data_IF_456927890745
#
_entry.id   IF_456927890745
#
_cell.length_a   1.000
_cell.length_b   1.000
_cell.length_c   1.000
_cell.angle_alpha   90.00
_cell.angle_beta   90.00
_cell.angle_gamma   90.00
#
_symmetry.space_group_name_H-M   'P 1'
#
loop_
_entity.id
_entity.type
_entity.pdbx_description
1 polymer ?
#
# COMPACT_ATOMS: atom_id res chain seq x y z
N UNK A 1 -2.09 -29.33 -23.61
CA UNK A 1 -0.88 -30.07 -22.66
C UNK A 1 -0.25 -29.29 -21.63
N UNK A 2 -0.61 -29.42 -20.12
CA UNK A 2 0.07 -28.76 -19.40
C UNK A 2 1.11 -29.45 -18.39
N UNK A 3 1.95 -29.04 -17.53
CA UNK A 3 2.32 -29.93 -16.43
C UNK A 3 2.53 -28.37 -15.58
N UNK A 4 2.37 -28.36 -14.12
CA UNK A 4 2.11 -27.78 -13.32
C UNK A 4 2.73 -27.86 -11.94
N UNK A 5 3.48 -27.68 -11.42
CA UNK A 5 4.07 -28.09 -10.08
C UNK A 5 3.56 -26.62 -9.13
N UNK A 6 3.19 -26.96 -7.79
CA UNK A 6 2.41 -26.15 -6.56
C UNK A 6 3.96 -26.06 -5.82
N UNK A 7 4.51 -25.24 -5.58
CA UNK A 7 5.46 -25.22 -4.27
C UNK A 7 5.03 -24.32 -3.32
N UNK A 8 5.14 -24.98 -2.00
CA UNK A 8 4.59 -24.54 -0.89
C UNK A 8 5.76 -24.01 0.34
N UNK A 9 6.36 -23.40 -0.33
CA UNK A 9 7.77 -23.20 0.81
C UNK A 9 7.39 -23.04 2.49
N UNK A 10 6.04 -22.26 2.82
CA UNK A 10 5.88 -22.21 4.21
C UNK A 10 5.43 -23.91 4.69
N UNK A 11 5.22 -25.09 3.91
CA UNK A 11 4.41 -26.47 4.19
C UNK A 11 6.06 -27.20 4.49
N UNK A 12 7.18 -26.82 4.27
CA UNK A 12 8.09 -28.10 4.40
C UNK A 12 8.83 -27.69 5.97
N UNK A 13 8.22 -26.11 7.16
CA UNK A 13 8.21 -25.89 8.21
C UNK A 13 10.26 -25.44 7.95
N UNK A 14 11.17 -25.58 7.43
CA UNK A 14 12.21 -25.70 7.23
C UNK A 14 13.18 -24.47 7.27
N UNK A 15 11.90 -23.36 6.96
CA UNK A 15 12.53 -22.11 7.20
C UNK A 15 11.49 -21.07 8.07
N UNK A 16 12.45 -20.75 9.00
CA UNK A 16 11.60 -19.93 10.09
C UNK A 16 11.06 -18.42 9.54
N UNK A 17 11.96 -18.40 8.27
CA UNK A 17 11.68 -16.69 7.95
C UNK A 17 10.71 -16.86 6.88
N UNK A 18 10.42 -18.25 6.02
CA UNK A 18 9.40 -18.34 5.17
C UNK A 18 8.26 -17.29 5.75
N UNK A 19 7.63 -16.58 4.93
CA UNK A 19 6.07 -15.77 4.69
C UNK A 19 5.15 -17.25 4.94
N UNK A 20 3.97 -16.62 6.04
CA UNK A 20 2.84 -17.67 5.62
C UNK A 20 2.02 -17.60 4.36
N UNK A 21 1.48 -18.52 3.59
CA UNK A 21 0.90 -18.56 2.56
C UNK A 21 1.73 -18.38 1.14
N UNK A 22 3.33 -17.96 1.28
CA UNK A 22 3.41 -18.04 0.10
C UNK A 22 4.32 -18.93 -0.77
N UNK A 23 3.68 -19.40 -2.01
CA UNK A 23 3.76 -20.23 -2.73
C UNK A 23 3.78 -19.61 -4.39
N UNK A 24 4.80 -21.06 -5.04
CA UNK A 24 5.69 -20.57 -6.43
C UNK A 24 4.64 -21.90 -7.03
N UNK A 25 4.05 -21.03 -8.34
CA UNK A 25 3.35 -21.64 -9.38
C UNK A 25 4.61 -22.24 -10.67
N UNK A 26 4.76 -23.07 -10.88
CA UNK A 26 5.65 -23.44 -11.64
C UNK A 26 4.94 -24.42 -12.81
N UNK A 27 5.01 -23.54 -14.00
CA UNK A 27 4.71 -24.01 -15.90
C UNK A 27 5.91 -25.06 -15.95
N UNK A 28 6.21 -25.92 -15.52
CA UNK A 28 6.94 -26.94 -16.05
C UNK A 28 6.50 -27.48 -17.43
N UNK A 29 5.46 -27.83 -18.64
CA UNK A 29 5.69 -27.87 -19.46
C UNK A 29 4.22 -26.77 -19.79
N UNK A 30 4.54 -26.37 -21.35
CA UNK A 30 3.14 -25.73 -22.04
C UNK A 30 3.28 -26.13 -22.98
N UNK A 31 2.35 -26.66 -23.87
CA UNK A 31 2.46 -27.55 -25.59
C UNK A 31 2.35 -25.95 -26.38
N UNK A 32 2.07 -24.67 -26.15
CA UNK A 32 1.74 -23.72 -27.32
C UNK A 32 1.55 -22.70 -26.44
N UNK A 33 2.36 -22.47 -25.71
CA UNK A 33 3.04 -21.18 -24.82
C UNK A 33 4.36 -21.56 -23.88
N UNK A 34 4.81 -20.38 -23.39
CA UNK A 34 5.69 -20.38 -22.44
C UNK A 34 5.99 -21.20 -20.88
N UNK A 35 6.94 -21.57 -20.59
CA UNK A 35 6.95 -21.57 -19.43
C UNK A 35 7.36 -20.76 -18.27
N UNK A 36 6.88 -20.58 -17.03
CA UNK A 36 7.00 -20.02 -16.31
C UNK A 36 7.16 -20.04 -15.03
N UNK A 37 7.78 -19.14 -14.06
CA UNK A 37 7.31 -19.37 -12.28
C UNK A 37 6.60 -18.23 -12.28
N UNK A 38 5.44 -18.40 -11.21
CA UNK A 38 4.74 -17.14 -10.79
C UNK A 38 4.65 -17.17 -8.93
N UNK A 39 5.29 -16.04 -8.67
CA UNK A 39 5.53 -16.23 -6.79
C UNK A 39 3.38 -15.56 -6.55
N UNK A 40 2.80 -16.33 -5.97
CA UNK A 40 1.50 -16.00 -5.51
C UNK A 40 1.48 -16.53 -3.94
N UNK A 41 0.57 -15.71 -3.07
CA UNK A 41 0.37 -15.94 -1.93
C UNK A 41 -1.35 -16.85 -1.96
N UNK A 42 -1.08 -17.86 -1.07
CA UNK A 42 -2.30 -18.78 -0.83
C UNK A 42 -2.89 -18.94 0.50
N UNK A 43 -4.12 -18.52 0.15
CA UNK A 43 -5.06 -18.22 1.59
C UNK A 43 -5.98 -19.61 1.94
N UNK A 44 -5.25 -19.85 2.89
CA UNK A 44 -6.16 -21.47 2.66
C UNK A 44 -7.49 -21.24 3.64
N UNK A 45 -7.93 -20.65 4.36
CA UNK A 45 -9.32 -20.24 4.44
C UNK A 45 -10.63 -20.36 3.33
N UNK A 46 -9.96 -20.06 2.04
CA UNK A 46 -10.70 -19.48 0.91
C UNK A 46 -10.50 -20.88 -0.19
N UNK A 47 -9.42 -21.23 0.49
CA UNK A 47 -8.59 -22.08 -0.87
C UNK A 47 -8.13 -21.37 -1.80
N UNK A 48 -7.55 -20.21 -1.98
CA UNK A 48 -7.14 -19.76 -3.29
C UNK A 48 -5.71 -18.93 -3.40
N UNK A 49 -5.20 -18.64 -4.45
CA UNK A 49 -4.26 -18.42 -5.06
C UNK A 49 -4.60 -16.57 -5.44
N UNK A 50 -3.96 -15.77 -4.33
CA UNK A 50 -3.93 -14.37 -4.93
C UNK A 50 -2.69 -13.92 -5.52
N UNK A 51 -2.58 -13.06 -6.41
CA UNK A 51 -1.09 -12.39 -6.69
C UNK A 51 -0.76 -11.32 -5.35
N UNK A 52 0.83 -11.27 -4.99
CA UNK A 52 1.35 -11.01 -4.54
C UNK A 52 0.95 -9.44 -4.21
N UNK A 53 0.95 -8.54 -5.53
CA UNK A 53 0.94 -6.90 -5.65
C UNK A 53 -0.73 -6.97 -5.08
N UNK A 54 -1.81 -8.26 -5.10
CA UNK A 54 -3.31 -7.48 -4.98
C UNK A 54 -4.11 -8.03 -4.04
N UNK A 55 -2.99 -7.46 -2.76
CA UNK A 55 -3.45 -7.89 -1.38
C UNK A 55 -4.07 -6.13 -1.52
N UNK A 56 -5.24 -6.13 -1.32
CA UNK A 56 -6.14 -4.72 -1.01
C UNK A 56 -5.56 -3.76 -0.30
N UNK A 57 -4.13 -3.78 0.93
CA UNK A 57 -3.61 -2.99 1.23
C UNK A 57 -2.87 -2.24 0.18
N UNK A 58 -2.03 -2.55 -0.33
CA UNK A 58 -1.16 -2.17 -1.76
C UNK A 58 -1.69 -1.14 -2.55
N UNK A 59 -3.26 -1.99 -3.06
CA UNK A 59 -3.92 -0.83 -3.87
C UNK A 59 -4.30 0.47 -3.26
N UNK A 60 -5.00 0.19 -1.87
CA UNK A 60 -4.57 1.42 -0.78
C UNK A 60 -3.75 2.23 -0.67
N UNK A 61 -2.52 1.67 -0.71
CA UNK A 61 -1.36 2.46 -1.12
C UNK A 61 -0.82 3.00 -2.22
N UNK A 62 -1.31 2.69 -3.14
CA UNK A 62 -1.10 3.54 -4.94
C UNK A 62 -2.38 4.56 -5.50
N UNK A 63 -3.03 4.60 -4.32
CA UNK A 63 -4.32 5.77 -4.43
C UNK A 63 -3.47 6.67 -3.69
N UNK A 64 -3.16 8.20 -4.22
CA UNK A 64 -3.41 9.19 -3.19
C UNK A 64 -4.74 9.90 -2.75
N UNK A 65 -4.42 9.18 -1.66
CA UNK A 65 -6.09 10.17 -0.97
C UNK A 65 -5.90 11.58 -0.20
N UNK A 66 -6.30 12.31 -1.60
CA UNK A 66 -6.04 13.77 -1.22
C UNK A 66 -7.33 14.14 -0.70
N UNK A 67 -6.98 14.52 0.55
CA UNK A 67 -8.39 14.83 1.55
C UNK A 67 -8.35 16.39 1.39
N UNK A 68 -9.81 16.91 0.38
CA UNK A 68 -10.13 18.27 0.17
C UNK A 68 -10.41 19.21 1.69
N UNK A 69 -9.40 18.31 2.78
CA UNK A 69 -9.86 19.46 3.96
C UNK A 69 -8.30 20.17 4.18
N UNK A 70 -7.13 19.81 3.42
CA UNK A 70 -5.68 20.08 3.73
C UNK A 70 -5.54 21.79 3.41
N UNK A 71 -6.53 22.94 2.49
CA UNK A 71 -6.46 23.75 2.29
C UNK A 71 -6.94 25.18 3.31
N UNK A 72 -6.20 24.65 5.14
CA UNK A 72 -6.62 25.56 5.56
C UNK A 72 -5.42 26.63 5.83
N UNK A 73 -5.93 27.48 4.43
CA UNK A 73 -4.38 28.70 4.07
C UNK A 73 -4.95 29.79 5.67
N UNK A 74 -3.59 29.81 6.06
CA UNK A 74 -3.45 30.84 7.55
C UNK A 74 -3.76 32.12 7.39
N UNK A 75 -4.58 32.67 7.93
CA UNK A 75 -5.12 34.13 8.24
C UNK A 75 -4.11 35.15 8.46
N UNK A 76 -3.97 35.36 7.34
CA UNK A 76 -2.65 37.12 7.51
C UNK A 76 -3.69 37.70 8.27
N UNK A 77 -3.30 38.02 9.91
CA UNK A 77 -3.14 39.18 10.37
C UNK A 77 -3.10 40.11 9.40
N UNK A 78 -3.90 41.40 9.03
CA UNK A 78 -4.03 42.57 8.42
C UNK A 78 -3.32 43.60 9.41
N UNK A 79 -2.11 43.25 9.61
CA UNK A 79 -0.67 44.51 9.88
C UNK A 79 -0.85 45.59 8.82
N UNK A 80 -1.64 46.09 8.84
CA UNK A 80 -1.60 47.33 7.36
C UNK A 80 -2.80 48.62 7.73
N UNK A 81 -2.46 49.47 8.41
CA UNK A 81 -2.93 50.52 7.94
C UNK A 81 -4.09 51.51 8.84
N UNK A 82 -4.27 51.48 10.09
CA UNK A 82 -5.02 52.55 10.58
C UNK A 82 -4.39 52.91 11.28
N UNK A 83 -3.33 54.47 10.97
CA UNK A 83 -2.87 55.26 11.81
C UNK A 83 -4.26 56.46 12.25
N UNK A 84 -5.51 56.53 12.98
CA UNK A 84 -5.55 57.32 13.63
C UNK A 84 -5.89 57.50 15.09
N UNK A 85 -5.45 58.40 16.00
CA UNK A 85 -5.23 57.92 17.23
C UNK A 85 -6.31 58.22 18.46
N UNK A 86 -6.14 57.54 19.84
CA UNK A 86 -6.67 57.92 20.74
C UNK A 86 -6.12 57.56 21.75
N UNK A 87 -5.58 58.49 23.01
CA UNK A 87 -5.45 58.07 24.29
C UNK A 87 -4.16 58.55 24.77
N UNK A 88 -3.65 59.80 25.13
CA UNK A 88 -3.56 59.95 26.82
C UNK A 88 -3.95 58.94 27.63
N UNK A 89 -2.88 58.67 28.48
CA UNK A 89 -2.47 59.54 29.55
C UNK A 89 -1.48 59.13 30.42
N UNK A 90 -0.53 59.77 31.07
CA UNK A 90 0.37 59.63 32.44
C UNK A 90 0.38 58.57 33.00
N UNK A 91 0.94 58.07 33.58
CA UNK A 91 1.36 57.96 34.96
C UNK A 91 2.64 57.41 35.77
N UNK A 92 3.77 57.89 36.10
CA UNK A 92 4.52 57.57 36.96
C UNK A 92 5.85 56.25 36.76
#
# INVERSE_FOLDING_TARGET
>A
DMVIFIHRLDYQGLDENAEKGQTQIIIAKHRNGEIADIDMMFRASEVKFVEIEDSLVNQAARMPVESGMNDDAPFVSPGSGFGDGMGSNTNF
#
